data_IF_115118284167
#
_entry.id   IF_115118284167
#
_cell.length_a   1.000
_cell.length_b   1.000
_cell.length_c   1.000
_cell.angle_alpha   90.00
_cell.angle_beta   90.00
_cell.angle_gamma   90.00
#
_symmetry.space_group_name_H-M   'P 1'
#
loop_
_entity.id
_entity.type
_entity.pdbx_description
1 polymer ?
#
# COMPACT_ATOMS: atom_id res chain seq x y z
N UNK A 1 -32.60 29.35 11.54
CA UNK A 1 -32.25 28.98 10.48
C UNK A 1 -30.81 29.03 10.35
N UNK A 2 -30.01 28.41 9.88
CA UNK A 2 -29.97 27.30 9.13
C UNK A 2 -28.75 26.04 9.01
N UNK A 3 -28.08 25.76 10.68
CA UNK A 3 -26.90 24.98 10.58
C UNK A 3 -27.37 23.27 10.17
N UNK A 4 -28.79 23.09 9.62
CA UNK A 4 -28.87 21.50 9.19
C UNK A 4 -28.59 21.22 7.50
N UNK A 5 -28.17 22.32 6.84
CA UNK A 5 -28.17 21.80 5.10
C UNK A 5 -26.40 21.93 5.21
N UNK A 6 -25.36 22.51 5.42
CA UNK A 6 -24.05 22.47 5.55
C UNK A 6 -23.67 21.05 5.69
N UNK A 7 -23.85 20.05 6.98
CA UNK A 7 -23.91 18.83 6.74
C UNK A 7 -24.40 18.02 6.10
N UNK A 8 -25.61 17.94 5.10
CA UNK A 8 -26.17 17.63 4.43
C UNK A 8 -25.15 17.59 2.68
N UNK A 9 -24.98 18.89 2.67
CA UNK A 9 -24.45 19.14 1.78
C UNK A 9 -23.08 18.61 1.57
N UNK A 10 -22.11 18.38 2.44
CA UNK A 10 -20.82 18.07 2.62
C UNK A 10 -20.83 16.61 2.46
N UNK A 11 -22.05 15.99 2.72
CA UNK A 11 -22.17 14.30 2.55
C UNK A 11 -22.49 13.91 1.23
N UNK A 12 -22.86 15.09 0.53
CA UNK A 12 -23.65 14.33 -1.15
C UNK A 12 -22.16 14.63 -1.37
N UNK A 13 -21.09 15.93 -1.36
CA UNK A 13 -20.23 16.12 -2.00
C UNK A 13 -18.91 14.75 -1.86
N UNK A 14 -19.17 14.19 -0.63
CA UNK A 14 -18.12 13.23 -0.48
C UNK A 14 -18.58 11.89 -1.22
N UNK A 15 -19.92 11.53 -1.62
CA UNK A 15 -20.42 10.18 -2.26
C UNK A 15 -19.97 11.04 -3.54
N UNK A 16 -20.12 11.74 -4.06
CA UNK A 16 -20.04 12.25 -5.17
C UNK A 16 -18.39 12.20 -6.03
N UNK A 17 -17.84 12.98 -4.95
CA UNK A 17 -16.43 12.55 -5.07
C UNK A 17 -15.76 11.35 -5.13
N UNK A 18 -16.53 10.32 -4.56
CA UNK A 18 -15.99 8.81 -4.33
C UNK A 18 -16.30 8.33 -5.79
N UNK A 19 -17.72 8.42 -6.23
CA UNK A 19 -18.48 8.08 -7.27
C UNK A 19 -17.15 8.95 -8.81
N UNK A 20 -16.88 9.72 -8.26
CA UNK A 20 -16.08 10.29 -9.17
C UNK A 20 -15.08 9.63 -9.66
N UNK A 21 -14.46 9.41 -8.39
CA UNK A 21 -12.55 8.19 -8.95
C UNK A 21 -13.04 7.38 -8.81
N UNK A 22 -14.00 6.57 -8.82
CA UNK A 22 -14.78 5.37 -9.23
C UNK A 22 -15.27 5.34 -10.74
N UNK A 23 -15.65 6.46 -10.96
CA UNK A 23 -15.85 6.33 -12.58
C UNK A 23 -14.50 6.50 -13.15
N UNK A 24 -13.59 7.26 -13.06
CA UNK A 24 -12.43 7.93 -13.47
C UNK A 24 -11.66 6.63 -13.05
N UNK A 25 -11.46 5.02 -12.42
CA UNK A 25 -11.22 3.93 -11.82
C UNK A 25 -9.48 4.23 -11.77
N UNK A 26 -9.93 5.55 -10.49
CA UNK A 26 -8.59 5.78 -9.95
C UNK A 26 -9.21 5.02 -8.43
N UNK A 27 -10.04 4.21 -7.80
CA UNK A 27 -10.46 3.90 -7.02
C UNK A 27 -11.32 2.46 -7.28
N UNK A 28 -10.76 1.73 -7.06
CA UNK A 28 -12.19 0.42 -7.27
C UNK A 28 -12.10 -0.72 -5.99
N UNK A 29 -13.83 -1.00 -5.60
CA UNK A 29 -14.20 -1.95 -4.53
C UNK A 29 -13.75 -3.07 -5.36
N UNK A 30 -13.28 -4.04 -4.54
CA UNK A 30 -13.28 -5.67 -4.90
C UNK A 30 -14.42 -6.32 -4.21
N UNK A 31 -14.61 -6.79 -5.02
CA UNK A 31 -16.02 -7.99 -4.36
C UNK A 31 -15.37 -9.04 -4.05
N UNK A 32 -15.84 -9.67 -2.82
CA UNK A 32 -14.75 -10.81 -2.32
C UNK A 32 -15.71 -12.09 -2.89
N UNK A 33 -15.43 -12.29 -4.04
CA UNK A 33 -16.11 -14.09 -4.59
C UNK A 33 -14.91 -14.55 -4.07
N UNK A 34 -15.01 -16.34 -4.32
CA UNK A 34 -14.04 -17.40 -4.26
C UNK A 34 -12.99 -16.85 -5.61
N UNK A 35 -13.15 -16.47 -6.50
CA UNK A 35 -12.25 -16.22 -7.84
C UNK A 35 -12.11 -15.19 -8.07
N UNK A 36 -12.14 -14.24 -6.82
CA UNK A 36 -11.78 -12.93 -7.31
C UNK A 36 -10.53 -12.47 -6.74
N UNK A 37 -9.53 -12.05 -7.90
CA UNK A 37 -8.02 -11.74 -8.01
C UNK A 37 -7.97 -9.77 -8.03
N UNK A 38 -7.06 -9.69 -7.60
CA UNK A 38 -6.20 -8.14 -7.81
C UNK A 38 -5.07 -8.85 -8.64
N UNK A 39 -5.18 -7.62 -9.98
CA UNK A 39 -4.32 -7.77 -11.05
C UNK A 39 -3.43 -6.53 -10.95
N UNK A 40 -2.41 -6.57 -10.55
CA UNK A 40 -1.41 -4.63 -10.88
C UNK A 40 -0.88 -5.49 -12.08
N UNK A 41 -0.59 -4.78 -12.88
CA UNK A 41 0.09 -4.69 -14.61
C UNK A 41 1.04 -3.49 -14.35
N UNK A 42 2.15 -3.74 -14.83
CA UNK A 42 2.89 -2.57 -15.11
C UNK A 42 2.59 -2.24 -16.80
N UNK A 43 2.51 -0.54 -17.37
CA UNK A 43 2.11 -0.52 -18.17
C UNK A 43 3.37 -0.30 -19.32
N UNK A 44 4.46 0.34 -18.49
CA UNK A 44 5.49 0.27 -19.25
C UNK A 44 6.26 -1.48 -19.44
N UNK A 45 7.43 -1.55 -20.61
CA UNK A 45 8.61 -2.12 -21.13
C UNK A 45 9.52 -2.37 -19.79
N UNK A 46 8.93 -3.77 -18.98
CA UNK A 46 9.78 -4.09 -17.78
C UNK A 46 9.67 -5.56 -18.23
N UNK A 47 10.36 -6.53 -17.60
CA UNK A 47 10.59 -7.80 -17.17
C UNK A 47 9.15 -8.49 -16.30
N UNK A 48 8.88 -8.21 -15.50
CA UNK A 48 7.68 -8.52 -14.32
C UNK A 48 6.64 -7.42 -14.73
N UNK A 49 5.72 -8.02 -15.67
CA UNK A 49 4.64 -6.94 -16.19
C UNK A 49 3.57 -7.34 -15.18
N UNK A 50 3.23 -8.20 -14.71
CA UNK A 50 1.88 -8.69 -13.95
C UNK A 50 2.03 -9.70 -12.59
N UNK A 51 1.72 -9.00 -11.41
CA UNK A 51 1.12 -9.57 -10.48
C UNK A 51 -0.32 -9.69 -10.09
N UNK A 52 -0.65 -11.17 -9.92
CA UNK A 52 -1.80 -11.51 -9.47
C UNK A 52 -1.84 -12.04 -7.79
N UNK A 53 -2.64 -11.21 -7.05
CA UNK A 53 -2.99 -11.66 -5.84
C UNK A 53 -4.17 -12.26 -5.54
N UNK A 54 -4.22 -13.68 -5.10
CA UNK A 54 -5.38 -14.15 -5.00
C UNK A 54 -5.85 -14.75 -3.55
N UNK A 55 -6.78 -15.35 -3.49
CA UNK A 55 -7.23 -15.74 -1.90
C UNK A 55 -7.33 -14.55 -0.71
N UNK A 56 -8.35 -13.76 -1.56
CA UNK A 56 -8.50 -12.65 -0.78
C UNK A 56 -9.41 -12.16 0.72
N UNK A 57 -10.03 -13.57 0.54
CA UNK A 57 -10.75 -14.24 1.65
C UNK A 57 -9.34 -14.74 2.34
N UNK A 58 -9.40 -14.03 3.61
CA UNK A 58 -8.82 -14.57 4.82
C UNK A 58 -9.78 -14.37 6.07
N UNK A 59 -9.42 -15.48 7.00
CA UNK A 59 -10.01 -15.33 8.13
C UNK A 59 -8.98 -16.48 9.01
N UNK A 60 -8.92 -16.07 10.19
CA UNK A 60 -7.84 -16.18 11.04
C UNK A 60 -8.68 -16.25 12.12
N UNK A 61 -8.20 -17.22 13.66
CA UNK A 61 -8.65 -17.06 15.04
C UNK A 61 -7.51 -17.32 15.55
N UNK A 62 -7.05 -16.64 16.43
CA UNK A 62 -5.87 -16.62 17.71
C UNK A 62 -6.67 -17.80 19.03
N UNK A 63 -5.47 -17.89 19.97
CA UNK A 63 -5.98 -18.90 20.99
C UNK A 63 -7.17 -18.26 22.08
N UNK A 64 -7.12 -16.80 21.78
CA UNK A 64 -7.99 -16.21 22.71
C UNK A 64 -9.36 -16.07 21.87
N UNK A 65 -9.91 -17.42 21.08
CA UNK A 65 -10.64 -17.03 20.07
C UNK A 65 -11.10 -15.74 19.51
N UNK A 66 -10.45 -14.88 19.14
CA UNK A 66 -10.40 -13.66 18.39
C UNK A 66 -10.29 -14.17 16.68
N UNK A 67 -11.28 -13.76 16.14
CA UNK A 67 -11.75 -13.82 14.52
C UNK A 67 -10.94 -12.77 14.15
N UNK A 68 -10.42 -12.62 13.18
CA UNK A 68 -10.11 -11.25 12.19
C UNK A 68 -10.12 -12.16 10.60
N UNK A 69 -11.38 -11.35 10.22
CA UNK A 69 -11.58 -11.28 8.71
C UNK A 69 -11.55 -10.02 7.88
N UNK A 70 -11.08 -10.29 6.30
CA UNK A 70 -11.30 -9.59 5.47
C UNK A 70 -12.74 -9.17 5.53
N UNK A 71 -13.36 -7.78 5.54
CA UNK A 71 -14.32 -6.68 5.76
C UNK A 71 -14.54 -6.24 4.11
N UNK A 72 -13.47 -5.37 3.97
CA UNK A 72 -13.23 -4.58 2.56
C UNK A 72 -12.14 -5.03 2.23
N UNK A 73 -12.01 -4.37 0.40
CA UNK A 73 -10.57 -4.03 -0.58
C UNK A 73 -10.94 -3.11 -1.09
N UNK A 74 -9.89 -2.24 -1.47
CA UNK A 74 -10.53 -1.06 -2.31
C UNK A 74 -8.56 -1.06 -3.16
N UNK A 75 -8.53 -0.79 -4.35
CA UNK A 75 -7.78 -0.74 -5.24
C UNK A 75 -7.60 0.49 -5.56
N UNK A 76 -6.40 0.97 -5.08
CA UNK A 76 -6.03 2.18 -5.70
C UNK A 76 -4.77 2.33 -7.04
N UNK A 77 -5.67 3.32 -8.14
CA UNK A 77 -4.31 3.53 -9.27
C UNK A 77 -3.18 4.74 -8.70
N UNK A 78 -2.15 4.35 -8.37
CA UNK A 78 -1.79 5.54 -7.83
C UNK A 78 -1.02 5.87 -8.96
N UNK A 79 -0.64 5.69 -10.18
CA UNK A 79 0.11 6.28 -11.39
C UNK A 79 -0.97 6.39 -12.28
N UNK A 80 -2.46 6.42 -11.67
CA UNK A 80 -3.55 7.09 -12.76
C UNK A 80 -3.20 8.60 -12.66
N UNK A 81 -3.20 9.50 -13.71
CA UNK A 81 -3.10 11.14 -13.58
C UNK A 81 -4.08 11.36 -13.30
N UNK A 82 -4.06 12.42 -12.29
CA UNK A 82 -5.35 12.97 -11.60
C UNK A 82 -4.98 14.71 -10.99
N UNK A 83 -5.18 15.27 -12.01
CA UNK A 83 -5.06 16.84 -11.57
C UNK A 83 -5.12 16.93 -10.39
N UNK A 84 -4.12 17.79 -9.20
CA UNK A 84 -4.67 17.78 -8.04
C UNK A 84 -4.39 16.88 -6.99
N UNK A 85 -4.84 15.28 -7.44
CA UNK A 85 -4.26 14.29 -6.53
C UNK A 85 -3.20 13.49 -7.13
N UNK A 86 -3.24 13.38 -8.47
CA UNK A 86 -2.17 12.31 -8.51
C UNK A 86 -1.24 12.82 -9.86
N UNK A 87 0.31 13.14 -9.48
CA UNK A 87 1.24 13.08 -10.58
C UNK A 87 2.05 11.85 -11.06
N UNK A 88 1.90 11.61 -12.42
CA UNK A 88 2.56 10.03 -13.23
C UNK A 88 4.02 10.46 -12.44
N UNK A 89 4.69 9.22 -12.19
CA UNK A 89 6.57 9.00 -12.11
C UNK A 89 7.48 9.03 -10.73
N UNK A 90 6.28 9.46 -9.77
CA UNK A 90 6.77 9.69 -8.75
C UNK A 90 5.76 8.84 -6.79
N UNK A 91 5.21 7.66 -7.84
CA UNK A 91 4.48 6.79 -6.89
C UNK A 91 4.60 5.31 -6.86
N UNK A 92 4.06 4.48 -6.25
CA UNK A 92 4.18 3.31 -6.31
C UNK A 92 2.98 3.09 -7.31
N UNK A 93 2.98 2.04 -8.15
CA UNK A 93 1.83 1.98 -8.86
C UNK A 93 0.88 1.41 -8.32
N UNK A 94 0.65 0.93 -7.66
CA UNK A 94 -0.76 0.62 -6.63
C UNK A 94 -1.12 1.02 -5.23
N UNK A 95 -1.88 1.25 -4.34
CA UNK A 95 -2.18 1.09 -3.08
C UNK A 95 -3.37 -0.04 -3.23
N UNK A 96 -3.07 -0.86 -2.27
CA UNK A 96 -4.33 -2.29 -2.01
C UNK A 96 -4.37 -1.77 -0.44
N UNK A 97 -5.89 -1.05 -0.30
CA UNK A 97 -5.99 -1.39 1.25
C UNK A 97 -7.29 -2.27 1.33
N UNK A 98 -7.02 -3.09 2.69
CA UNK A 98 -7.67 -4.54 3.39
C UNK A 98 -7.93 -4.02 4.47
N UNK A 99 -9.39 -3.65 4.21
CA UNK A 99 -9.81 -3.67 5.79
C UNK A 99 -10.17 -4.63 6.67
N UNK A 100 -9.59 -5.58 7.80
CA UNK A 100 -10.03 -6.13 8.34
C UNK A 100 -11.03 -5.97 9.99
N UNK A 101 -11.64 -7.07 10.05
CA UNK A 101 -12.22 -6.36 11.30
C UNK A 101 -12.14 -8.24 12.49
N UNK A 102 -11.80 -7.30 13.51
CA UNK A 102 -11.93 -8.00 14.15
C UNK A 102 -12.93 -8.40 15.31
N UNK A 103 -13.45 -9.89 15.42
CA UNK A 103 -14.09 -10.12 16.67
C UNK A 103 -14.23 -10.55 17.68
N UNK A 104 -15.00 -10.67 18.60
CA UNK A 104 -14.53 -12.18 19.79
C UNK A 104 -15.50 -13.25 19.00
N UNK A 105 -15.57 -14.24 20.26
CA UNK A 105 -16.54 -15.33 20.28
C UNK A 105 -18.16 -15.44 20.21
N UNK A 106 -18.23 -13.86 20.26
CA UNK A 106 -20.06 -13.63 20.70
C UNK A 106 -20.44 -12.60 19.42
N UNK A 107 -18.93 -12.28 19.02
CA UNK A 107 -19.52 -12.04 17.50
C UNK A 107 -19.31 -10.58 17.63
N UNK A 108 -18.91 -9.97 18.62
CA UNK A 108 -18.84 -8.56 18.87
C UNK A 108 -17.17 -7.86 18.14
N UNK A 109 -17.52 -6.73 17.44
CA UNK A 109 -16.75 -6.08 16.70
C UNK A 109 -15.92 -5.58 17.88
N UNK A 110 -14.61 -6.06 17.85
CA UNK A 110 -13.04 -5.20 18.62
C UNK A 110 -13.05 -4.15 18.36
N UNK A 111 -12.33 -3.88 16.97
CA UNK A 111 -11.50 -3.37 16.21
C UNK A 111 -11.57 -3.34 14.71
N UNK A 112 -11.27 -2.29 13.88
CA UNK A 112 -10.90 -2.57 12.89
C UNK A 112 -9.22 -2.08 12.40
N UNK A 113 -8.63 -3.04 11.29
CA UNK A 113 -7.50 -2.89 10.90
C UNK A 113 -7.49 -2.14 10.12
N UNK A 114 -6.95 -1.51 9.06
CA UNK A 114 -6.77 -0.73 7.65
C UNK A 114 -5.33 -1.48 7.50
N UNK A 115 -4.76 -2.09 6.76
CA UNK A 115 -3.65 -2.14 5.83
C UNK A 115 -3.64 -1.86 4.63
N UNK A 116 -2.56 -0.62 4.76
CA UNK A 116 -2.11 -0.15 3.03
C UNK A 116 -1.41 -0.37 2.80
N UNK A 117 -1.01 -1.23 1.49
CA UNK A 117 0.31 -2.01 0.83
C UNK A 117 0.23 -1.59 -0.37
N UNK A 118 1.39 -0.07 0.18
CA UNK A 118 2.12 0.15 -1.21
C UNK A 118 2.50 -0.60 -2.23
N UNK A 119 2.39 -0.97 -3.47
CA UNK A 119 2.67 -1.64 -4.25
C UNK A 119 3.56 -1.34 -5.31
N UNK A 120 5.24 -1.83 -5.79
CA UNK A 120 5.92 -1.13 -6.10
C UNK A 120 6.41 -2.60 -7.46
N UNK A 121 6.55 -2.52 -8.77
CA UNK A 121 6.87 -3.76 -9.19
C UNK A 121 8.52 -3.37 -10.21
N UNK A 122 9.49 -4.17 -10.09
CA UNK A 122 10.91 -4.22 -10.71
C UNK A 122 11.27 -5.40 -11.49
N UNK A 123 11.24 -4.66 -12.74
CA UNK A 123 12.06 -5.90 -13.16
C UNK A 123 13.45 -6.54 -12.83
N UNK A 124 14.40 -5.32 -12.21
CA UNK A 124 15.45 -5.18 -11.19
C UNK A 124 16.10 -4.08 -10.63
N UNK A 125 16.59 -4.72 -9.37
CA UNK A 125 17.08 -3.84 -8.29
C UNK A 125 18.66 -3.25 -8.54
N UNK A 126 18.75 -2.30 -9.00
CA UNK A 126 19.97 -1.87 -9.39
C UNK A 126 20.96 -0.45 -8.30
N UNK A 127 21.82 -0.70 -8.49
CA UNK A 127 22.24 0.44 -7.17
C UNK A 127 22.31 1.64 -8.07
N UNK A 128 22.69 2.03 -9.38
CA UNK A 128 22.47 3.14 -10.37
C UNK A 128 21.92 3.06 -11.21
N UNK A 129 20.35 3.28 -11.21
CA UNK A 129 19.71 3.26 -12.83
C UNK A 129 19.93 4.96 -12.88
N UNK A 130 20.27 5.30 -14.14
CA UNK A 130 21.01 6.53 -14.59
C UNK A 130 21.90 7.57 -13.36
N UNK A 131 21.09 8.21 -12.53
CA UNK A 131 21.69 9.21 -11.54
C UNK A 131 21.10 8.97 -9.92
N UNK A 132 20.41 7.62 -10.12
CA UNK A 132 19.98 7.12 -8.38
C UNK A 132 19.36 5.84 -8.71
N UNK A 133 19.64 5.16 -7.50
CA UNK A 133 19.96 4.02 -7.08
C UNK A 133 17.90 3.74 -7.16
N UNK A 134 18.05 2.26 -7.34
CA UNK A 134 16.45 1.86 -7.98
C UNK A 134 16.08 1.97 -5.79
N UNK A 135 16.90 2.00 -4.95
CA UNK A 135 16.52 1.72 -3.68
C UNK A 135 15.74 3.21 -2.66
N UNK A 136 16.54 4.08 -3.59
CA UNK A 136 16.61 5.90 -3.08
C UNK A 136 15.26 6.13 -3.94
N UNK A 137 15.23 5.73 -5.28
CA UNK A 137 13.54 5.81 -5.73
C UNK A 137 12.36 4.88 -5.09
N UNK A 138 12.37 3.93 -4.74
CA UNK A 138 11.46 3.43 -4.03
C UNK A 138 10.79 4.20 -2.51
N UNK A 139 12.18 4.69 -2.08
CA UNK A 139 11.87 5.24 -0.37
C UNK A 139 11.00 6.27 -1.04
N UNK A 140 11.39 7.16 -1.83
CA UNK A 140 10.65 8.51 -2.29
C UNK A 140 9.25 7.98 -2.92
N UNK A 141 8.84 6.89 -3.51
CA UNK A 141 7.46 6.58 -4.04
C UNK A 141 7.16 6.02 -2.60
N UNK A 142 7.45 5.03 -1.54
CA UNK A 142 6.78 5.47 -0.68
C UNK A 142 6.49 6.36 0.15
N UNK A 143 7.26 7.26 0.14
CA UNK A 143 6.93 8.89 1.24
C UNK A 143 5.77 9.12 0.21
N UNK A 144 5.88 9.65 -1.15
CA UNK A 144 5.26 10.20 -1.84
C UNK A 144 3.82 9.24 -1.43
N UNK A 145 3.47 7.95 -1.52
CA UNK A 145 2.75 6.97 -1.57
C UNK A 145 1.30 7.30 -0.28
N UNK A 146 2.14 7.22 0.67
CA UNK A 146 1.59 7.42 2.14
C UNK A 146 1.35 8.97 1.81
N UNK A 147 1.25 9.92 1.70
CA UNK A 147 1.14 11.25 2.08
C UNK A 147 -0.16 11.49 1.26
N UNK A 148 -0.20 11.01 -0.12
CA UNK A 148 -1.35 11.04 -1.14
C UNK A 148 -2.50 10.14 -0.16
N UNK A 149 -2.01 8.79 0.53
CA UNK A 149 -3.74 8.46 1.37
C UNK A 149 -3.98 8.50 2.28
N UNK A 150 -3.07 9.70 3.34
CA UNK A 150 -3.54 10.57 4.12
C UNK A 150 -4.16 11.41 4.19
N UNK A 151 -4.12 11.87 2.74
CA UNK A 151 -5.09 13.38 2.01
C UNK A 151 -6.43 12.80 1.76
N UNK A 152 -6.24 11.28 1.09
CA UNK A 152 -7.52 10.77 0.14
C UNK A 152 -8.38 10.26 1.79
N UNK A 153 -7.67 9.54 2.89
CA UNK A 153 -8.28 9.16 4.46
C UNK A 153 -8.62 10.53 5.11
N UNK A 154 -8.11 11.82 5.12
CA UNK A 154 -9.05 12.69 5.26
C UNK A 154 -10.27 13.56 4.30
N UNK A 155 -10.14 13.11 3.10
CA UNK A 155 -11.30 13.46 2.52
C UNK A 155 -12.55 12.33 2.78
N UNK A 156 -11.99 11.13 2.56
CA UNK A 156 -12.94 10.18 3.30
C UNK A 156 -13.53 10.03 5.14
N UNK A 157 -12.75 11.37 5.61
CA UNK A 157 -13.27 11.38 7.12
C UNK A 157 -14.56 11.01 7.85
N UNK A 158 -14.94 10.14 8.22
CA UNK A 158 -15.52 9.23 9.03
C UNK A 158 -17.10 9.85 9.38
N UNK A 159 -17.34 10.20 8.35
CA UNK A 159 -18.74 10.63 8.01
C UNK A 159 -19.87 9.51 7.52
N UNK A 160 -19.33 8.21 7.73
CA UNK A 160 -19.62 6.99 7.25
C UNK A 160 -21.19 7.26 6.63
N UNK A 161 -21.61 7.05 5.48
CA UNK A 161 -22.64 6.95 5.23
C UNK A 161 -23.50 6.41 5.03
N UNK A 162 -22.90 4.92 5.35
CA UNK A 162 -23.41 4.03 6.36
C UNK A 162 -23.13 4.27 7.93
N UNK A 163 -23.69 3.82 8.77
CA UNK A 163 -23.35 4.00 10.20
C UNK A 163 -22.87 3.02 11.12
N UNK A 164 -22.21 2.22 9.91
CA UNK A 164 -21.70 0.69 10.53
C UNK A 164 -20.32 0.94 10.93
N UNK A 165 -20.03 2.55 11.02
CA UNK A 165 -18.41 2.48 11.51
C UNK A 165 -18.34 3.52 12.45
N UNK A 166 -19.84 4.62 12.82
CA UNK A 166 -19.55 5.29 13.78
C UNK A 166 -18.79 4.85 15.10
N UNK A 167 -18.07 5.86 15.67
CA UNK A 167 -17.28 5.89 16.81
C UNK A 167 -16.37 4.62 16.56
N UNK A 168 -16.20 3.76 15.74
CA UNK A 168 -15.03 2.95 15.49
C UNK A 168 -13.25 2.94 15.40
N UNK A 169 -12.52 2.08 16.40
CA UNK A 169 -10.71 2.78 16.33
C UNK A 169 -10.69 1.81 15.28
N UNK A 170 -9.92 2.53 14.20
CA UNK A 170 -9.54 2.23 12.47
C UNK A 170 -7.92 2.38 13.10
N UNK A 171 -7.60 1.32 13.11
CA UNK A 171 -5.92 1.16 13.23
C UNK A 171 -5.37 1.09 11.84
N UNK A 172 -4.40 2.07 11.30
CA UNK A 172 -4.23 1.99 10.25
C UNK A 172 -2.44 1.56 10.19
N UNK A 173 -2.10 0.85 9.34
CA UNK A 173 -1.11 0.28 9.24
C UNK A 173 -0.44 0.08 7.72
N UNK A 174 0.73 0.98 7.38
CA UNK A 174 1.17 1.36 6.57
C UNK A 174 2.57 0.04 5.89
N UNK A 175 2.47 -0.91 4.55
CA UNK A 175 3.35 -1.81 4.10
C UNK A 175 3.92 -1.54 2.65
N UNK A 176 5.03 -1.42 2.75
CA UNK A 176 5.81 -1.38 1.41
C UNK A 176 6.00 -2.33 0.82
N UNK A 177 5.52 -2.96 -0.58
CA UNK A 177 5.77 -4.51 -1.20
C UNK A 177 6.34 -4.01 -2.44
N UNK A 178 7.37 -4.38 -2.51
CA UNK A 178 8.33 -4.95 -3.47
C UNK A 178 8.32 -6.05 -4.40
N UNK A 179 7.84 -6.30 -5.87
CA UNK A 179 7.86 -7.30 -6.48
C UNK A 179 9.37 -6.98 -7.29
N UNK A 180 9.87 -7.75 -7.90
CA UNK A 180 11.56 -7.81 -8.25
C UNK A 180 11.56 -9.39 -9.31
N UNK A 181 12.04 -9.23 -10.00
CA UNK A 181 12.87 -10.58 -10.94
C UNK A 181 14.43 -10.63 -10.27
N UNK A 182 15.39 -9.83 -10.65
CA UNK A 182 16.59 -9.84 -10.45
C UNK A 182 16.81 -8.57 -9.30
N UNK A 183 17.60 -8.81 -8.58
CA UNK A 183 19.07 -7.84 -7.52
C UNK A 183 20.12 -8.00 -8.18
N UNK A 184 20.59 -7.00 -8.49
CA UNK A 184 21.67 -6.45 -9.63
C UNK A 184 22.76 -5.63 -8.18
N UNK A 185 22.04 -5.61 -6.98
CA UNK A 185 22.76 -4.60 -6.24
C UNK A 185 23.81 -5.77 -5.40
N UNK A 186 24.80 -5.11 -5.09
CA UNK A 186 26.21 -5.52 -4.18
C UNK A 186 26.55 -4.81 -3.06
N UNK A 187 26.83 -5.48 -2.18
CA UNK A 187 27.49 -4.77 -1.04
C UNK A 187 28.82 -3.45 -1.10
N UNK A 188 29.50 -3.80 -2.07
CA UNK A 188 30.10 -2.57 -2.43
C UNK A 188 29.69 -1.25 -2.98
N UNK A 189 28.27 -1.32 -3.91
CA UNK A 189 27.83 -0.27 -4.30
C UNK A 189 26.65 0.69 -3.36
N UNK A 190 26.76 0.36 -2.40
CA UNK A 190 25.83 0.86 -1.10
C UNK A 190 26.73 1.74 -0.42
N UNK A 191 26.79 3.38 -0.54
CA UNK A 191 27.09 3.92 0.40
C UNK A 191 27.84 3.51 1.92
N UNK A 192 28.36 3.78 2.39
CA UNK A 192 28.78 3.76 3.63
C UNK A 192 28.05 5.28 4.75
N UNK A 193 28.20 5.11 6.10
CA UNK A 193 27.75 6.49 7.10
C UNK A 193 28.34 7.85 6.28
N UNK A 194 29.60 7.50 6.16
CA UNK A 194 31.08 8.18 6.30
C UNK A 194 31.21 8.52 4.93
N UNK A 195 30.41 8.22 4.16
CA UNK A 195 30.86 8.63 2.14
C UNK A 195 29.60 9.97 1.95
N UNK A 196 30.56 10.07 1.10
CA UNK A 196 29.51 11.43 0.13
C UNK A 196 28.72 10.67 -0.37
N UNK A 197 27.41 11.02 -0.18
CA UNK A 197 26.54 10.07 -1.24
C UNK A 197 25.50 8.78 -0.34
N UNK A 198 25.84 9.15 1.13
CA UNK A 198 24.92 8.71 1.87
C UNK A 198 23.99 8.86 2.26
N UNK A 199 22.57 7.89 2.07
CA UNK A 199 21.39 7.79 1.94
C UNK A 199 20.88 6.69 3.08
N UNK A 200 19.70 7.29 4.15
CA UNK A 200 19.97 6.43 5.42
C UNK A 200 18.73 5.59 5.01
N UNK A 201 17.83 6.37 4.16
CA UNK A 201 16.58 4.96 3.52
C UNK A 201 16.93 3.89 2.38
N UNK A 202 18.07 4.28 1.57
CA UNK A 202 18.32 3.43 0.84
C UNK A 202 19.42 2.31 1.22
N UNK A 203 19.98 2.71 2.42
CA UNK A 203 20.97 1.91 3.76
C UNK A 203 19.88 1.13 3.89
N UNK A 204 19.00 1.30 4.71
CA UNK A 204 17.70 0.75 5.40
C UNK A 204 17.17 -0.68 4.56
N UNK A 205 16.84 0.05 3.13
CA UNK A 205 15.95 -0.75 2.36
C UNK A 205 17.19 -2.27 1.80
N UNK A 206 18.20 -1.68 1.81
CA UNK A 206 19.07 -2.67 1.27
C UNK A 206 19.24 -3.69 2.37
N UNK A 207 19.26 -3.51 3.88
CA UNK A 207 19.59 -4.33 5.21
C UNK A 207 18.44 -5.07 5.34
N UNK A 208 17.20 -4.28 4.46
CA UNK A 208 15.95 -4.96 4.57
C UNK A 208 15.80 -6.17 3.55
N UNK A 209 16.30 -5.98 2.50
CA UNK A 209 16.68 -6.69 1.04
C UNK A 209 17.77 -7.95 1.42
N UNK A 210 18.73 -7.91 2.12
CA UNK A 210 19.85 -8.27 2.37
C UNK A 210 19.53 -9.68 3.35
N UNK A 211 18.83 -8.71 4.60
CA UNK A 211 18.64 -9.67 5.80
C UNK A 211 17.67 -10.07 5.85
N UNK A 212 16.71 -11.23 6.16
CA UNK A 212 15.78 -11.94 6.21
C UNK A 212 15.44 -11.56 7.14
N UNK A 213 15.93 -10.94 8.40
CA UNK A 213 14.94 -11.12 9.97
C UNK A 213 15.44 -10.26 10.40
N UNK A 214 15.80 -8.97 10.72
CA UNK A 214 16.17 -8.03 11.36
C UNK A 214 15.09 -6.91 11.41
N UNK A 215 14.88 -6.46 10.58
CA UNK A 215 13.83 -5.07 10.60
C UNK A 215 13.22 -5.07 9.63
N UNK A 216 11.89 -5.08 9.38
CA UNK A 216 11.24 -4.86 7.83
C UNK A 216 10.83 -3.50 8.12
N UNK A 217 11.12 -2.85 9.05
CA UNK A 217 10.76 -1.13 9.30
C UNK A 217 11.39 0.46 8.51
N UNK A 218 11.13 1.06 7.30
CA UNK A 218 11.94 1.88 7.02
C UNK A 218 11.04 3.12 7.25
N UNK A 219 12.07 3.97 7.68
CA UNK A 219 11.57 5.05 8.48
C UNK A 219 11.53 6.55 7.23
N UNK A 220 10.59 7.14 7.45
CA UNK A 220 10.13 8.19 6.24
C UNK A 220 9.20 9.43 6.59
N UNK A 221 9.72 10.69 6.25
CA UNK A 221 9.40 11.86 6.67
C UNK A 221 7.99 11.71 5.83
N UNK A 222 6.67 11.85 6.30
CA UNK A 222 5.52 12.12 5.85
C UNK A 222 4.86 13.59 6.77
N UNK A 223 3.48 13.89 5.96
CA UNK A 223 3.09 15.14 6.11
C UNK A 223 2.23 15.25 7.71
N UNK A 224 2.38 13.75 8.19
CA UNK A 224 1.71 13.61 9.44
C UNK A 224 2.93 13.79 10.56
N UNK A 225 3.76 13.01 10.29
CA UNK A 225 4.93 12.74 10.99
C UNK A 225 6.82 12.76 11.09
N UNK A 226 7.39 13.30 11.06
CA UNK A 226 8.72 13.20 10.81
C UNK A 226 9.70 12.17 10.45
N UNK A 227 8.80 11.02 11.71
CA UNK A 227 9.97 9.64 11.51
C UNK A 227 8.31 9.02 11.26
N UNK A 228 7.66 8.82 10.48
CA UNK A 228 6.81 7.58 10.05
C UNK A 228 7.27 6.55 9.90
N UNK A 229 6.75 5.58 9.90
CA UNK A 229 7.12 4.25 9.71
C UNK A 229 6.38 3.37 8.60
N UNK A 230 7.15 2.77 7.79
CA UNK A 230 6.51 1.36 7.29
C UNK A 230 7.17 0.25 7.06
N UNK A 231 5.92 -0.71 7.27
CA UNK A 231 6.96 -2.39 7.10
C UNK A 231 7.12 -2.04 5.23
N UNK A 232 8.31 -3.52 5.12
CA UNK A 232 8.74 -3.32 4.01
C UNK A 232 8.68 -4.74 3.70
N UNK A 233 8.49 -5.07 2.86
CA UNK A 233 9.03 -6.47 2.29
C UNK A 233 9.51 -6.70 0.36
N UNK A 234 10.49 -7.09 0.69
CA UNK A 234 10.57 -7.45 -0.66
C UNK A 234 10.57 -8.90 -1.12
N UNK A 235 9.77 -9.40 -2.38
CA UNK A 235 9.12 -10.52 -2.93
C UNK A 235 9.91 -10.67 -4.29
N UNK A 236 10.71 -11.64 -4.45
CA UNK A 236 11.62 -11.85 -5.57
C UNK A 236 10.58 -12.78 -6.33
N UNK A 237 10.58 -12.96 -7.64
CA UNK A 237 9.63 -13.75 -9.01
C UNK A 237 10.73 -14.90 -8.54
N UNK A 238 10.29 -16.30 -8.23
CA UNK A 238 11.04 -17.30 -7.67
C UNK A 238 11.20 -17.69 -9.63
N UNK A 239 10.68 -17.32 -10.19
CA UNK A 239 11.28 -17.61 -11.56
C UNK A 239 11.34 -16.14 -12.69
N UNK A 240 12.64 -16.02 -12.82
CA UNK A 240 13.08 -14.46 -13.42
C UNK A 240 12.97 -14.31 -14.69
N UNK A 241 12.43 -15.69 -15.34
CA UNK A 241 12.11 -15.28 -17.02
C UNK A 241 10.33 -15.10 -17.36
N UNK A 242 9.82 -15.47 -15.75
CA UNK A 242 8.64 -15.19 -16.53
C UNK A 242 8.02 -13.57 -15.87
N UNK A 243 7.04 -13.23 -16.94
CA UNK A 243 6.76 -11.94 -16.62
C UNK A 243 5.49 -11.95 -15.62
N UNK A 244 5.38 -12.93 -15.38
CA UNK A 244 3.56 -12.46 -13.98
C UNK A 244 4.25 -13.31 -12.90
N UNK A 245 3.99 -12.91 -11.87
CA UNK A 245 3.90 -14.08 -10.52
C UNK A 245 2.61 -13.70 -9.52
N UNK A 246 2.29 -15.04 -9.18
CA UNK A 246 0.75 -15.10 -8.42
C UNK A 246 1.38 -14.83 -7.02
N UNK A 247 0.79 -14.22 -6.37
CA UNK A 247 0.94 -14.50 -4.37
C UNK A 247 -0.12 -14.66 -3.94
N UNK A 248 -0.85 -14.99 -2.56
CA UNK A 248 -1.59 -14.62 -2.04
C UNK A 248 -1.94 -13.45 -0.94
N UNK A 249 -3.31 -12.82 -0.29
CA UNK A 249 -3.35 -11.58 0.64
C UNK A 249 -2.25 -12.03 1.31
N UNK A 250 -2.38 -13.00 2.07
CA UNK A 250 -1.53 -13.23 3.30
C UNK A 250 -0.28 -12.88 3.32
N UNK A 251 0.34 -13.04 2.21
CA UNK A 251 1.80 -12.29 1.48
C UNK A 251 2.31 -11.14 1.94
N UNK A 252 1.71 -10.46 1.69
CA UNK A 252 1.05 -9.09 1.86
C UNK A 252 0.64 -8.13 3.28
N UNK A 253 0.72 -9.68 4.04
CA UNK A 253 0.25 -8.80 5.40
C UNK A 253 0.51 -9.12 6.70
#
# INVERSE_FOLDING_TARGET
>A
MSKSNSKKEIFFLRQEFHQALEKQGFIQEICLSQDACIEIQETNKSDLKKVVINHLKLSSKNDKNISTSVDKIWVINLEKELAGISASGKTPEKAILVLQRKVDDAGKILNYHLQICLIELKASLQAKKDKESTLKQIAGKFQSGMNRIYMLLTLNNHANPQKNYQNAQIIVQFRGIIFYNRNDIKDSDIAKENERGYNSSESTLYKILSQSTESDLLTLETLLEERDKIVVRFIQNPNQTQDSMTIKLEDLL
#
